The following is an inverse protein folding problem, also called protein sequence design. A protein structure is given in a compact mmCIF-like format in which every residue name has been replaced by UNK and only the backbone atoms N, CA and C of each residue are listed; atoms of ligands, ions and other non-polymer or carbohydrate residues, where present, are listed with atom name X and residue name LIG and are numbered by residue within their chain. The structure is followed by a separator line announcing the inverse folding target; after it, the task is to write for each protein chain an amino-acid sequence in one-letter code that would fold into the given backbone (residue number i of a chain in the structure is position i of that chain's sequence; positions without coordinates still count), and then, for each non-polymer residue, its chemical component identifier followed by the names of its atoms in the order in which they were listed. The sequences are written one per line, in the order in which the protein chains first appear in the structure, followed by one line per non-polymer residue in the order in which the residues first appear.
data_IF_381803566782
#
_entry.id   IF_381803566782
#
_cell.length_a   1.000
_cell.length_b   1.000
_cell.length_c   1.000
_cell.angle_alpha   90.00
_cell.angle_beta   90.00
_cell.angle_gamma   90.00
#
_symmetry.space_group_name_H-M   'P 1'
#
loop_
_entity.id
_entity.type
_entity.pdbx_description
1 polymer ?
#
# COMPACT_ATOMS: atom_id res chain seq x y z
N UNK A 1 -17.96 14.69 77.24
CA UNK A 1 -17.04 14.58 77.21
C UNK A 1 -17.27 13.00 77.61
N UNK A 2 -17.82 12.03 76.80
CA UNK A 2 -17.81 10.82 76.24
C UNK A 2 -17.14 9.75 75.17
N UNK A 3 -15.81 9.36 75.26
CA UNK A 3 -14.56 9.17 74.49
C UNK A 3 -15.65 7.59 73.81
N UNK A 4 -15.67 7.67 72.84
CA UNK A 4 -16.27 6.31 72.03
C UNK A 4 -15.27 5.53 71.37
N UNK A 5 -14.26 4.80 72.05
CA UNK A 5 -13.46 3.72 71.73
C UNK A 5 -14.05 2.81 70.42
N UNK A 6 -13.44 2.88 68.81
CA UNK A 6 -13.76 2.22 68.25
C UNK A 6 -12.62 0.74 67.97
N UNK A 7 -13.00 -0.65 67.88
CA UNK A 7 -12.38 -1.94 68.37
C UNK A 7 -11.27 -1.97 67.11
N UNK A 8 -10.12 -2.26 67.62
CA UNK A 8 -9.19 -2.73 67.05
C UNK A 8 -9.18 -3.88 65.93
N UNK A 9 -10.41 -4.20 65.92
CA UNK A 9 -10.31 -5.85 65.18
C UNK A 9 -10.51 -5.64 63.17
N UNK A 10 -10.73 -3.94 62.66
CA UNK A 10 -11.30 -3.72 61.58
C UNK A 10 -9.61 -2.73 60.75
N UNK A 11 -8.82 -2.52 61.43
CA UNK A 11 -7.14 -2.49 61.15
C UNK A 11 -5.88 -3.95 60.34
N UNK A 12 -7.24 -4.57 61.10
CA UNK A 12 -5.51 -6.00 61.06
C UNK A 12 -6.50 -6.62 59.39
N UNK A 13 -7.23 -5.99 58.93
CA UNK A 13 -8.01 -7.12 57.43
C UNK A 13 -7.32 -6.08 56.47
N UNK A 14 -7.61 -4.82 56.84
CA UNK A 14 -7.33 -3.42 55.99
C UNK A 14 -6.04 -3.72 55.55
N UNK A 15 -4.87 -3.77 56.38
CA UNK A 15 -3.47 -4.24 56.41
C UNK A 15 -3.24 -5.32 55.33
N UNK A 16 -4.01 -6.63 55.95
CA UNK A 16 -4.03 -7.78 54.94
C UNK A 16 -4.37 -7.55 52.69
N UNK A 17 -4.88 -6.41 53.05
CA UNK A 17 -5.73 -6.32 51.65
C UNK A 17 -4.78 -5.20 50.33
N UNK A 18 -3.82 -4.84 51.42
CA UNK A 18 -2.61 -3.72 50.81
C UNK A 18 -1.27 -4.17 50.74
N UNK A 19 -0.57 -5.09 51.70
CA UNK A 19 0.10 -5.80 51.45
C UNK A 19 0.48 -7.06 50.92
N UNK A 20 -0.71 -7.35 49.26
CA UNK A 20 -0.44 -8.14 48.72
C UNK A 20 0.64 -7.60 47.78
N UNK A 21 2.08 -6.96 47.63
CA UNK A 21 3.32 -6.70 46.90
C UNK A 21 3.43 -7.64 45.74
N UNK A 22 2.34 -8.60 45.12
CA UNK A 22 2.42 -9.65 44.20
C UNK A 22 1.30 -9.23 43.21
N UNK A 23 0.13 -7.96 43.23
CA UNK A 23 -0.56 -8.09 42.29
C UNK A 23 -0.73 -6.79 41.95
N UNK A 24 1.01 -5.55 42.25
CA UNK A 24 0.74 -4.41 41.88
C UNK A 24 2.01 -4.17 40.53
N UNK A 25 2.48 -5.37 40.19
CA UNK A 25 3.74 -5.41 39.11
C UNK A 25 2.92 -6.10 37.95
N UNK A 26 1.96 -6.05 37.83
CA UNK A 26 1.12 -6.83 36.43
C UNK A 26 0.26 -5.70 35.70
N UNK A 27 0.45 -4.69 35.62
CA UNK A 27 -0.40 -3.49 34.84
C UNK A 27 1.12 -2.55 34.60
N UNK A 28 1.97 -3.39 33.67
CA UNK A 28 2.66 -2.43 32.80
C UNK A 28 1.39 -1.29 32.24
N UNK A 29 1.95 -0.14 32.80
CA UNK A 29 1.42 0.99 31.57
C UNK A 29 1.96 0.67 30.41
N UNK A 30 1.51 0.39 29.18
CA UNK A 30 1.92 0.80 27.83
C UNK A 30 2.13 1.75 27.87
N UNK A 31 3.07 2.27 27.98
CA UNK A 31 3.33 3.68 27.86
C UNK A 31 3.17 4.07 26.03
N UNK A 32 1.93 4.94 25.91
CA UNK A 32 1.55 5.16 24.36
C UNK A 32 2.56 5.69 23.53
N UNK A 33 2.49 4.87 22.45
CA UNK A 33 3.70 5.36 21.98
C UNK A 33 3.82 6.60 21.48
N UNK A 34 4.62 7.75 21.26
CA UNK A 34 4.59 8.70 21.64
C UNK A 34 4.01 9.47 19.85
N UNK A 35 3.00 10.15 19.91
CA UNK A 35 2.59 10.65 18.64
C UNK A 35 4.05 11.28 18.02
N UNK A 36 3.68 11.08 16.59
CA UNK A 36 5.22 11.24 15.87
C UNK A 36 4.39 12.64 15.33
N UNK A 37 3.48 12.79 15.24
CA UNK A 37 2.47 13.98 14.59
C UNK A 37 1.69 14.96 15.63
N UNK A 38 2.26 15.28 17.03
CA UNK A 38 1.70 15.63 18.10
C UNK A 38 0.85 17.20 17.61
N UNK A 39 1.19 17.55 16.98
CA UNK A 39 0.33 19.46 16.15
C UNK A 39 -0.35 19.17 14.98
N UNK A 40 -0.42 18.23 14.44
CA UNK A 40 -1.61 17.14 13.71
C UNK A 40 -3.06 16.75 13.99
N UNK A 41 -4.20 17.27 14.36
CA UNK A 41 -5.26 16.85 14.61
C UNK A 41 -5.94 15.79 13.73
N UNK A 42 -6.30 14.77 14.04
CA UNK A 42 -7.58 14.00 12.86
C UNK A 42 -8.24 15.17 11.76
N UNK A 43 -7.70 14.83 10.83
CA UNK A 43 -8.57 15.56 9.51
C UNK A 43 -9.80 15.91 9.43
N UNK A 44 -10.66 17.09 9.72
CA UNK A 44 -11.79 16.78 9.37
C UNK A 44 -12.09 17.15 8.22
N UNK A 45 -13.60 17.19 7.84
CA UNK A 45 -14.54 16.93 6.71
C UNK A 45 -14.88 18.63 6.92
N UNK A 46 -14.67 19.68 5.98
CA UNK A 46 -14.57 21.42 6.43
C UNK A 46 -15.61 21.83 5.04
N UNK A 47 -16.15 20.95 4.08
CA UNK A 47 -16.86 21.45 2.98
C UNK A 47 -16.23 22.26 1.93
N UNK A 48 -16.48 22.57 0.77
CA UNK A 48 -15.87 23.05 0.18
C UNK A 48 -16.16 24.85 0.09
N UNK A 49 -16.36 25.10 0.74
CA UNK A 49 -16.47 26.59 1.36
C UNK A 49 -15.57 26.83 2.56
N UNK A 50 -15.05 25.74 2.66
CA UNK A 50 -13.90 25.66 4.34
C UNK A 50 -12.66 26.47 3.94
N UNK A 51 -12.19 27.04 4.98
CA UNK A 51 -10.58 27.49 4.51
C UNK A 51 -9.69 27.05 5.21
N UNK A 52 -9.83 26.06 6.23
CA UNK A 52 -8.73 25.37 6.60
C UNK A 52 -7.94 23.96 5.84
N UNK A 53 -6.41 24.81 6.17
CA UNK A 53 -5.98 23.92 4.73
C UNK A 53 -5.50 22.37 5.34
N UNK A 54 -5.96 21.78 6.69
CA UNK A 54 -5.72 21.04 6.67
C UNK A 54 -7.03 20.24 7.40
N UNK A 55 -7.96 19.97 6.56
CA UNK A 55 -9.41 19.76 6.17
C UNK A 55 -9.71 19.48 4.68
N UNK A 56 -10.74 17.90 4.91
CA UNK A 56 -11.02 17.75 3.83
C UNK A 56 -12.10 18.87 3.39
N UNK A 57 -12.14 19.27 1.88
CA UNK A 57 -13.23 19.79 1.37
C UNK A 57 -14.03 19.26 0.18
N UNK A 58 -13.86 18.10 -0.18
CA UNK A 58 -14.40 17.30 -1.00
C UNK A 58 -15.00 15.87 -0.35
N UNK A 59 -13.87 15.30 0.24
CA UNK A 59 -13.78 13.78 0.95
C UNK A 59 -14.95 13.91 2.01
N UNK A 60 -15.85 13.01 1.69
CA UNK A 60 -16.62 13.32 3.15
C UNK A 60 -16.76 11.87 3.36
N UNK A 61 -16.22 10.70 4.03
CA UNK A 61 -16.51 9.15 4.02
C UNK A 61 -17.53 8.48 3.89
N UNK A 62 -18.75 9.19 5.04
CA UNK A 62 -20.13 8.75 4.98
C UNK A 62 -21.68 9.51 4.12
N UNK A 63 -21.00 10.28 3.00
CA UNK A 63 -21.81 10.75 2.09
C UNK A 63 -22.09 9.55 1.17
N UNK A 64 -23.55 9.08 0.92
CA UNK A 64 -23.60 8.23 0.33
C UNK A 64 -23.86 8.66 -0.81
N UNK A 65 -23.09 8.32 -2.21
CA UNK A 65 -23.07 8.40 -3.49
C UNK A 65 -23.62 7.13 -4.47
N UNK A 66 -24.58 6.95 -5.23
CA UNK A 66 -25.07 5.86 -5.66
C UNK A 66 -25.72 4.61 -5.07
N UNK A 67 -25.88 5.14 -3.68
CA UNK A 67 -26.13 4.01 -2.83
C UNK A 67 -25.25 3.37 -1.95
N UNK A 68 -24.25 3.99 -1.73
CA UNK A 68 -22.79 3.49 -1.23
C UNK A 68 -22.23 4.49 -0.41
N UNK A 69 -21.94 4.35 0.83
CA UNK A 69 -20.63 5.74 1.50
C UNK A 69 -19.75 6.03 0.61
N UNK A 70 -19.25 7.11 0.45
CA UNK A 70 -17.94 7.91 -0.47
C UNK A 70 -17.03 6.69 -0.18
N UNK A 71 -16.18 6.29 0.90
CA UNK A 71 -15.23 5.62 1.58
C UNK A 71 -14.94 4.05 0.92
N UNK A 72 -16.68 3.57 0.46
CA UNK A 72 -16.38 2.18 -0.01
C UNK A 72 -16.37 2.47 -2.06
N UNK A 73 -16.82 3.37 -2.42
CA UNK A 73 -16.59 3.37 -3.72
C UNK A 73 -15.10 3.95 -3.58
N UNK A 74 -14.14 4.25 -2.70
CA UNK A 74 -12.80 5.27 -2.89
C UNK A 74 -11.52 4.14 -2.12
N UNK A 75 -11.68 3.25 -1.08
CA UNK A 75 -11.27 2.53 -0.73
C UNK A 75 -9.55 3.00 -0.68
N UNK A 76 -9.34 3.96 -0.24
CA UNK A 76 -8.09 4.40 0.11
C UNK A 76 -6.72 3.88 0.47
N UNK A 77 -6.03 3.58 0.31
CA UNK A 77 -4.66 2.84 0.99
C UNK A 77 -3.45 3.77 1.04
N UNK A 78 -2.76 3.78 1.79
CA UNK A 78 -1.44 4.21 2.11
C UNK A 78 -0.36 3.02 1.26
N UNK A 79 0.63 3.56 0.54
CA UNK A 79 1.61 3.35 0.02
C UNK A 79 2.78 2.84 1.13
N UNK A 80 3.39 2.06 1.46
CA UNK A 80 4.22 2.38 2.73
C UNK A 80 5.42 3.00 2.13
N UNK A 81 5.71 2.31 0.73
CA UNK A 81 7.09 3.19 0.30
C UNK A 81 7.38 4.40 -0.21
N UNK A 82 6.46 4.63 -0.42
CA UNK A 82 6.33 6.47 -0.61
C UNK A 82 6.33 7.30 0.62
N UNK A 83 5.33 6.67 1.51
CA UNK A 83 4.84 7.59 2.77
C UNK A 83 6.15 7.57 4.25
N UNK A 84 6.60 6.21 4.35
CA UNK A 84 6.94 5.90 5.18
C UNK A 84 8.51 5.73 5.14
N UNK A 85 9.07 5.05 3.18
CA UNK A 85 10.21 5.25 3.01
C UNK A 85 11.20 5.84 2.59
N UNK A 86 10.58 6.41 1.56
CA UNK A 86 11.35 7.39 0.39
C UNK A 86 11.65 8.65 0.90
N UNK A 87 13.05 8.75 1.15
CA UNK A 87 13.24 10.23 1.70
C UNK A 87 13.92 11.32 0.97
N UNK A 88 13.39 11.42 -0.07
CA UNK A 88 13.62 11.97 -1.66
C UNK A 88 15.21 11.95 -1.91
N UNK A 89 16.02 10.49 -1.81
CA UNK A 89 17.47 10.34 -2.16
C UNK A 89 17.18 10.42 -3.96
N UNK A 90 17.82 10.84 -4.85
CA UNK A 90 18.60 9.86 -5.97
C UNK A 90 19.82 10.27 -6.50
N UNK A 91 19.98 9.93 -8.19
CA UNK A 91 21.45 9.71 -8.46
C UNK A 91 22.27 11.33 -8.41
N UNK A 92 21.84 11.90 -8.06
CA UNK A 92 22.45 13.07 -7.81
C UNK A 92 23.21 13.53 -6.84
N UNK A 93 22.12 13.16 -5.39
CA UNK A 93 22.46 13.03 -3.81
C UNK A 93 21.78 12.91 -2.72
N UNK A 94 22.09 12.43 -1.63
CA UNK A 94 21.02 11.83 -0.67
C UNK A 94 19.94 12.45 -0.03
N UNK A 95 19.07 11.49 0.78
CA UNK A 95 17.74 12.40 0.97
C UNK A 95 17.57 13.21 1.67
N UNK A 96 16.86 14.09 1.46
CA UNK A 96 16.48 15.77 2.17
C UNK A 96 15.70 15.30 2.90
N UNK A 97 14.55 14.16 3.27
CA UNK A 97 13.46 14.41 4.29
C UNK A 97 14.05 13.07 5.14
N UNK A 98 14.01 13.47 6.32
CA UNK A 98 14.00 11.74 7.36
C UNK A 98 12.83 11.30 7.72
N UNK A 99 13.07 10.00 7.88
CA UNK A 99 12.01 9.23 8.33
C UNK A 99 11.97 8.37 8.95
N UNK A 100 13.13 8.98 10.31
CA UNK A 100 13.68 7.93 11.44
C UNK A 100 12.29 7.64 12.43
N UNK A 101 11.23 8.57 12.54
CA UNK A 101 10.30 8.77 13.53
C UNK A 101 10.79 8.79 14.47
N UNK A 102 11.71 9.61 15.47
CA UNK A 102 12.55 9.31 16.83
C UNK A 102 13.32 8.21 17.00
N UNK A 103 13.55 7.07 16.04
CA UNK A 103 14.20 5.89 16.28
C UNK A 103 15.48 6.01 15.36
N UNK A 104 16.45 5.64 16.55
CA UNK A 104 17.79 4.57 15.76
C UNK A 104 17.51 4.22 14.31
N UNK A 105 18.26 4.27 13.67
CA UNK A 105 18.10 4.11 12.17
C UNK A 105 19.03 2.57 12.49
N UNK A 106 19.90 2.53 12.75
CA UNK A 106 21.50 1.56 13.37
C UNK A 106 20.42 -0.26 14.17
N UNK A 107 19.04 0.36 15.08
CA UNK A 107 18.38 -0.57 15.68
C UNK A 107 17.02 -0.54 14.09
N UNK A 108 17.46 -2.07 14.10
CA UNK A 108 16.26 -2.39 12.47
C UNK A 108 15.16 -2.47 12.73
N UNK A 109 14.79 -2.98 13.96
CA UNK A 109 13.95 -3.64 14.83
C UNK A 109 12.81 -2.51 15.38
N UNK A 110 13.47 -1.37 15.87
CA UNK A 110 13.39 -0.26 16.54
C UNK A 110 12.59 0.70 15.82
N UNK A 111 13.44 0.97 14.57
CA UNK A 111 13.06 1.35 13.43
C UNK A 111 11.54 1.20 12.43
N UNK A 112 12.04 0.07 12.18
CA UNK A 112 10.70 -0.69 11.95
C UNK A 112 9.50 -0.56 12.68
N UNK A 113 9.41 -0.52 13.73
CA UNK A 113 8.63 -0.55 14.78
C UNK A 113 7.68 1.43 14.76
N UNK A 114 8.83 1.90 14.76
CA UNK A 114 8.56 3.29 14.86
C UNK A 114 7.78 3.64 13.36
N UNK A 115 8.45 3.01 12.14
CA UNK A 115 7.70 3.04 10.79
C UNK A 115 6.06 2.95 11.06
N UNK A 116 6.25 1.49 11.97
CA UNK A 116 4.94 1.20 12.10
C UNK A 116 4.12 1.98 12.86
N UNK A 117 4.06 2.63 13.73
CA UNK A 117 3.61 3.59 14.90
C UNK A 117 3.32 4.55 13.94
N UNK A 118 4.21 5.29 13.56
CA UNK A 118 3.99 6.43 12.44
C UNK A 118 2.89 6.31 11.48
N UNK A 119 2.77 5.42 10.76
CA UNK A 119 2.00 4.90 9.23
C UNK A 119 0.80 4.63 9.73
N UNK A 120 0.30 3.90 11.13
CA UNK A 120 -0.84 3.91 11.92
C UNK A 120 -1.30 5.16 12.10
N UNK A 121 -0.67 5.85 12.68
CA UNK A 121 -1.04 7.58 13.13
C UNK A 121 -1.21 8.75 11.73
N UNK A 122 -0.71 8.28 10.92
CA UNK A 122 -1.19 9.04 9.75
C UNK A 122 -2.93 8.29 9.36
N UNK A 123 -2.76 7.14 8.60
CA UNK A 123 -3.98 6.37 8.73
C UNK A 123 -5.19 7.30 9.16
N UNK A 124 -4.80 6.94 10.73
CA UNK A 124 -5.93 7.29 11.89
C UNK A 124 -6.55 8.73 11.35
N UNK A 125 -5.45 9.61 11.48
CA UNK A 125 -5.37 11.21 11.33
C UNK A 125 -6.61 11.10 10.30
N UNK A 126 -5.79 10.65 8.97
CA UNK A 126 -6.53 10.82 7.29
C UNK A 126 -8.04 10.05 7.46
N UNK A 127 -8.25 9.15 8.41
CA UNK A 127 -9.78 8.43 7.77
C UNK A 127 -9.08 7.40 6.97
N UNK A 128 -8.13 6.94 6.46
CA UNK A 128 -7.47 6.03 5.55
C UNK A 128 -7.37 4.75 6.00
N UNK A 129 -8.64 4.00 5.32
CA UNK A 129 -8.77 2.29 6.43
C UNK A 129 -7.66 1.28 5.49
N UNK A 130 -6.91 1.32 4.90
CA UNK A 130 -5.99 0.58 3.95
C UNK A 130 -4.47 1.07 4.21
N UNK A 131 -3.75 0.05 3.47
CA UNK A 131 -2.52 0.32 3.66
C UNK A 131 -2.12 -1.19 2.51
N UNK A 132 -1.01 -0.73 1.67
CA UNK A 132 0.42 -1.58 0.90
C UNK A 132 1.24 -1.53 1.31
N UNK A 133 2.04 -2.87 0.93
CA UNK A 133 3.28 -2.86 1.64
C UNK A 133 4.49 -3.68 0.37
N UNK A 134 5.68 -3.42 0.09
CA UNK A 134 6.40 -4.56 0.28
C UNK A 134 6.87 -5.04 1.23
N UNK A 135 7.78 -6.42 1.14
CA UNK A 135 8.20 -6.93 2.60
C UNK A 135 9.96 -6.37 2.87
N UNK A 136 10.26 -5.30 2.21
CA UNK A 136 11.59 -4.85 2.31
C UNK A 136 11.09 -3.51 3.19
N UNK A 137 9.96 -3.04 3.15
CA UNK A 137 9.38 -1.51 3.50
C UNK A 137 8.97 -1.84 4.79
N UNK A 138 8.34 -2.90 5.18
CA UNK A 138 8.22 -2.99 6.51
C UNK A 138 9.67 -3.10 7.60
N UNK A 139 10.42 -4.00 7.19
CA UNK A 139 11.27 -4.10 7.76
C UNK A 139 12.78 -4.46 6.61
N UNK A 140 14.08 -4.07 6.95
CA UNK A 140 15.36 -4.32 5.88
C UNK A 140 15.58 -5.96 6.08
N UNK A 141 15.89 -6.00 4.92
CA UNK A 141 16.36 -7.20 4.46
C UNK A 141 18.02 -7.35 4.80
N UNK A 142 17.87 -8.79 6.03
CA UNK A 142 19.54 -9.07 6.28
C UNK A 142 20.19 -9.59 5.75
N UNK A 143 21.67 -10.38 5.71
CA UNK A 143 22.43 -10.75 5.49
C UNK A 143 22.10 -12.18 4.93
N UNK A 144 20.98 -12.82 5.67
CA UNK A 144 21.25 -14.05 5.30
C UNK A 144 19.25 -14.45 4.95
N UNK A 145 18.43 -14.82 4.25
CA UNK A 145 16.90 -15.28 3.68
C UNK A 145 16.45 -15.54 5.57
N UNK A 146 16.95 -16.08 6.15
CA UNK A 146 16.34 -17.26 7.27
C UNK A 146 16.31 -15.50 8.54
N UNK A 147 17.48 -14.77 8.68
CA UNK A 147 16.97 -14.13 9.51
C UNK A 147 16.24 -12.93 8.89
N UNK A 148 16.00 -12.29 7.67
CA UNK A 148 15.35 -11.65 7.13
C UNK A 148 13.56 -12.12 7.22
N UNK A 149 13.72 -13.50 7.52
CA UNK A 149 12.60 -14.03 7.37
C UNK A 149 12.05 -13.98 8.92
N UNK A 150 12.69 -14.05 9.77
CA UNK A 150 12.42 -13.73 11.40
C UNK A 150 12.04 -12.27 11.63
N UNK A 151 12.66 -11.12 11.25
CA UNK A 151 12.57 -9.96 11.31
C UNK A 151 11.08 -9.56 10.57
N UNK A 152 11.16 -10.39 9.16
CA UNK A 152 9.86 -10.05 9.00
C UNK A 152 8.28 -10.60 9.74
N UNK A 153 8.60 -12.30 10.24
CA UNK A 153 7.91 -12.39 11.15
C UNK A 153 7.00 -11.44 12.57
N UNK A 154 8.54 -11.22 13.16
CA UNK A 154 8.39 -10.08 14.24
C UNK A 154 7.79 -8.84 13.98
N UNK A 155 7.98 -8.50 13.17
CA UNK A 155 7.18 -6.72 12.27
C UNK A 155 5.95 -7.09 12.16
N UNK A 156 5.20 -8.00 11.44
CA UNK A 156 4.33 -8.21 11.40
C UNK A 156 3.04 -8.76 11.88
N UNK A 157 3.94 -9.44 13.12
CA UNK A 157 3.11 -9.61 14.77
C UNK A 157 2.72 -8.16 14.99
N UNK A 158 4.02 -7.35 15.01
CA UNK A 158 3.26 -5.91 15.48
C UNK A 158 2.04 -5.00 14.61
N UNK A 159 2.73 -4.89 13.33
CA UNK A 159 1.27 -4.45 12.40
C UNK A 159 0.35 -5.16 12.55
N UNK A 160 0.54 -6.43 12.69
CA UNK A 160 -0.93 -7.21 13.16
C UNK A 160 -1.82 -6.73 14.66
N UNK A 161 -1.24 -6.66 15.58
CA UNK A 161 -1.44 -5.82 16.61
C UNK A 161 -2.23 -4.10 16.37
N UNK A 162 -1.42 -3.22 15.91
CA UNK A 162 -1.98 -2.28 15.47
C UNK A 162 -3.28 -2.78 14.51
N UNK A 163 -3.11 -3.48 13.46
CA UNK A 163 -4.21 -3.31 12.91
C UNK A 163 -5.94 -3.56 13.61
N UNK A 164 -5.51 -4.88 14.80
CA UNK A 164 -6.27 -5.30 15.44
C UNK A 164 -6.86 -4.15 16.61
N UNK A 165 -6.12 -3.56 16.94
CA UNK A 165 -6.74 -1.98 17.98
C UNK A 165 -7.01 -1.15 17.00
N UNK A 166 -6.45 -1.07 15.69
CA UNK A 166 -7.29 0.37 15.05
C UNK A 166 -8.26 0.34 13.77
N UNK A 167 -8.23 -1.26 13.39
CA UNK A 167 -9.44 -1.79 12.05
C UNK A 167 -8.80 -1.18 11.10
N UNK A 168 -8.06 -0.87 10.89
CA UNK A 168 -7.05 -0.58 9.71
C UNK A 168 -6.35 -1.88 8.98
N UNK A 169 -6.50 -2.07 7.91
CA UNK A 169 -6.81 -3.29 7.33
C UNK A 169 -5.15 -3.04 6.13
N UNK A 170 -4.80 -4.69 5.66
CA UNK A 170 -4.16 -4.54 4.29
C UNK A 170 -4.92 -4.77 3.33
N UNK A 171 -4.86 -3.84 2.14
CA UNK A 171 -5.38 -3.93 1.18
C UNK A 171 -4.87 -5.04 0.40
N UNK A 172 -3.50 -5.15 -0.48
CA UNK A 172 -2.68 -6.17 -0.76
C UNK A 172 -0.96 -5.91 0.08
N UNK A 173 -0.14 -6.98 -0.50
CA UNK A 173 1.07 -7.24 -0.23
C UNK A 173 1.86 -7.40 -1.48
N UNK A 174 3.26 -7.21 -1.85
CA UNK A 174 3.61 -7.63 -2.84
C UNK A 174 5.24 -7.88 -2.10
N UNK A 175 6.54 -8.37 -3.06
CA UNK A 175 7.67 -8.25 -2.93
C UNK A 175 8.57 -7.59 -3.47
N UNK A 176 9.56 -7.18 -2.69
CA UNK A 176 10.54 -6.62 -3.36
C UNK A 176 11.80 -7.51 -4.32
N UNK A 177 11.09 -7.85 -5.10
CA UNK A 177 12.39 -8.82 -6.40
C UNK A 177 12.92 -7.86 -7.75
N UNK A 178 13.50 -6.65 -7.01
CA UNK A 178 14.06 -5.55 -8.13
C UNK A 178 14.74 -4.61 -7.62
N UNK A 179 15.00 -4.01 -5.92
CA UNK A 179 15.39 -2.86 -5.57
C UNK A 179 17.30 -3.81 -5.85
N UNK A 180 17.71 -5.18 -5.38
CA UNK A 180 18.33 -5.80 -4.70
C UNK A 180 19.56 -5.84 -6.16
N UNK A 181 20.63 -5.66 -6.43
CA UNK A 181 21.04 -5.93 -7.37
C UNK A 181 21.50 -7.42 -7.62
N UNK A 182 21.05 -8.52 -7.05
CA UNK A 182 21.08 -9.80 -7.79
C UNK A 182 19.70 -10.15 -8.92
N UNK A 183 18.84 -9.08 -8.60
CA UNK A 183 17.65 -8.82 -9.89
C UNK A 183 17.69 -8.35 -10.69
N UNK A 184 18.98 -7.51 -11.18
CA UNK A 184 19.19 -6.53 -12.45
C UNK A 184 19.53 -7.34 -13.54
N UNK A 185 18.84 -8.84 -13.77
CA UNK A 185 19.21 -9.48 -14.78
C UNK A 185 17.72 -10.32 -14.54
N UNK A 186 16.30 -9.55 -13.72
CA UNK A 186 14.95 -9.73 -13.83
C UNK A 186 15.28 -11.06 -12.59
N UNK A 187 13.98 -11.47 -11.78
CA UNK A 187 13.46 -12.08 -10.80
C UNK A 187 13.37 -13.68 -11.20
N UNK A 188 11.57 -13.36 -11.69
CA UNK A 188 10.93 -14.42 -12.39
C UNK A 188 11.46 -15.21 -13.92
N UNK A 189 11.66 -13.81 -14.18
CA UNK A 189 12.58 -13.86 -15.66
C UNK A 189 14.04 -14.74 -15.43
N UNK A 190 14.26 -14.61 -14.62
CA UNK A 190 16.12 -14.38 -14.54
C UNK A 190 16.73 -16.02 -14.99
N UNK A 191 17.63 -15.81 -16.14
CA UNK A 191 17.85 -17.38 -16.68
C UNK A 191 18.81 -17.95 -15.30
N UNK A 192 19.21 -17.55 -14.35
CA UNK A 192 19.82 -17.88 -13.17
C UNK A 192 18.74 -18.40 -12.35
N UNK A 193 19.09 -20.11 -12.43
CA UNK A 193 18.47 -20.90 -10.98
C UNK A 193 18.37 -20.42 -9.83
N UNK A 194 19.23 -19.73 -9.36
CA UNK A 194 19.85 -19.74 -7.50
C UNK A 194 18.89 -18.05 -7.53
N UNK A 195 18.90 -17.45 -8.83
CA UNK A 195 18.24 -15.81 -8.56
C UNK A 195 16.79 -16.13 -8.65
N UNK A 196 16.62 -17.00 -9.42
CA UNK A 196 14.53 -17.70 -9.43
C UNK A 196 14.27 -18.46 -8.26
N UNK A 197 15.40 -19.27 -7.72
CA UNK A 197 15.44 -19.94 -6.82
C UNK A 197 14.63 -18.92 -4.93
N UNK A 198 16.07 -18.06 -5.15
CA UNK A 198 15.97 -16.83 -4.38
C UNK A 198 14.53 -15.74 -4.54
N UNK A 199 14.39 -15.88 -5.51
CA UNK A 199 12.70 -14.79 -5.74
C UNK A 199 11.79 -15.55 -5.45
N UNK A 200 11.66 -16.59 -5.95
CA UNK A 200 10.53 -17.62 -5.47
C UNK A 200 10.42 -17.76 -4.00
N UNK A 201 11.51 -18.26 -3.09
CA UNK A 201 11.79 -17.43 -1.48
C UNK A 201 10.74 -16.80 -0.83
N UNK A 202 11.20 -15.74 -1.78
CA UNK A 202 11.13 -14.35 -1.13
C UNK A 202 9.32 -13.96 -1.55
N UNK A 203 8.71 -14.41 -2.70
CA UNK A 203 7.49 -14.31 -2.76
C UNK A 203 6.89 -14.94 -2.00
N UNK A 204 7.27 -16.45 -1.87
CA UNK A 204 6.36 -17.05 -0.71
C UNK A 204 6.10 -16.61 0.27
N UNK A 205 7.24 -15.62 0.84
CA UNK A 205 6.89 -15.19 2.10
C UNK A 205 6.52 -13.72 2.40
N UNK A 206 6.22 -13.23 1.50
CA UNK A 206 5.55 -12.26 0.90
C UNK A 206 4.05 -12.72 0.86
N UNK A 207 3.88 -13.46 0.45
CA UNK A 207 2.36 -14.02 0.13
C UNK A 207 1.60 -14.58 1.79
N UNK A 208 3.19 -15.37 2.68
CA UNK A 208 2.52 -15.89 3.89
C UNK A 208 2.50 -14.22 5.03
N UNK A 209 3.14 -13.23 4.83
CA UNK A 209 2.79 -12.17 5.74
C UNK A 209 1.44 -11.63 5.01
N UNK A 210 1.40 -11.36 3.65
CA UNK A 210 -0.24 -10.67 3.39
C UNK A 210 -1.17 -11.74 3.76
N UNK A 211 -1.40 -13.13 3.69
CA UNK A 211 -2.34 -14.11 4.90
C UNK A 211 -2.22 -13.49 6.09
N UNK A 212 -1.27 -13.74 6.68
CA UNK A 212 -1.14 -13.24 8.11
C UNK A 212 -1.75 -12.24 8.40
N UNK A 213 -1.52 -11.43 7.63
CA UNK A 213 -2.61 -9.81 7.64
C UNK A 213 -4.15 -9.29 6.99
N UNK A 214 -4.15 -10.61 6.91
CA UNK A 214 -5.63 -10.69 6.30
C UNK A 214 -6.01 -10.21 5.03
N UNK A 215 -4.94 -9.48 3.92
CA UNK A 215 -4.98 -8.83 2.66
C UNK A 215 -5.83 -9.38 1.62
N UNK A 216 -6.15 -8.44 0.89
CA UNK A 216 -7.79 -9.12 -0.02
C UNK A 216 -6.84 -9.00 -0.97
N UNK A 217 -5.19 -8.41 -1.41
CA UNK A 217 -4.92 -9.00 -2.66
C UNK A 217 -3.39 -9.37 -3.03
N UNK A 218 -2.91 -9.65 -3.62
CA UNK A 218 -1.30 -9.82 -3.51
C UNK A 218 -1.20 -9.40 -5.18
N UNK A 219 0.24 -8.13 -5.40
CA UNK A 219 0.33 -7.43 -6.38
C UNK A 219 1.91 -8.37 -7.26
N UNK A 220 2.22 -8.65 -7.97
CA UNK A 220 3.28 -8.65 -8.86
C UNK A 220 3.99 -7.59 -9.56
N UNK A 221 4.97 -6.82 -9.17
CA UNK A 221 5.15 -5.49 -9.99
C UNK A 221 6.76 -6.12 -10.35
N UNK A 222 6.79 -6.30 -11.91
CA UNK A 222 7.72 -7.08 -13.29
C UNK A 222 9.07 -5.25 -12.94
N UNK A 223 9.20 -4.88 -12.26
CA UNK A 223 10.04 -3.36 -12.48
C UNK A 223 11.98 -4.63 -12.96
N UNK A 224 11.74 -5.00 -13.06
CA UNK A 224 13.41 -5.64 -13.63
C UNK A 224 13.01 -7.33 -14.74
N UNK A 225 11.25 -7.21 -14.74
CA UNK A 225 11.29 -8.10 -15.35
C UNK A 225 10.88 -7.85 -17.39
N UNK A 226 11.92 -7.72 -17.66
CA UNK A 226 12.54 -6.91 -19.35
C UNK A 226 13.59 -7.36 -19.68
N UNK A 227 14.19 -6.50 -20.49
CA UNK A 227 15.48 -6.52 -21.52
C UNK A 227 15.63 -4.91 -21.54
N UNK A 228 17.73 -5.07 -21.83
CA UNK A 228 17.74 -3.91 -22.25
C UNK A 228 18.21 -3.95 -23.90
N UNK A 229 18.61 -5.04 -24.55
CA UNK A 229 18.42 -5.34 -25.66
C UNK A 229 18.34 -6.88 -26.04
N UNK A 230 17.32 -6.89 -27.16
CA UNK A 230 17.28 -8.39 -27.65
C UNK A 230 18.25 -9.61 -28.24
N UNK A 231 20.08 -8.80 -28.16
CA UNK A 231 21.03 -9.43 -28.86
C UNK A 231 21.43 -10.60 -27.90
N UNK A 232 21.03 -10.60 -26.44
CA UNK A 232 21.48 -11.39 -25.45
C UNK A 232 20.17 -11.93 -25.04
N UNK A 233 18.93 -11.80 -25.30
CA UNK A 233 17.62 -11.94 -24.76
C UNK A 233 16.40 -13.50 -25.18
N UNK A 234 16.68 -14.16 -24.21
CA UNK A 234 16.07 -15.67 -24.59
C UNK A 234 14.34 -14.98 -24.26
N UNK A 235 13.38 -14.08 -25.08
CA UNK A 235 11.97 -13.83 -24.42
C UNK A 235 11.35 -14.70 -23.89
N UNK A 236 11.12 -15.97 -24.79
CA UNK A 236 10.40 -17.09 -24.63
C UNK A 236 10.57 -17.98 -23.51
N UNK A 237 11.75 -17.88 -23.25
CA UNK A 237 12.48 -18.93 -21.79
C UNK A 237 12.22 -17.71 -20.78
N UNK A 238 12.52 -16.63 -20.77
CA UNK A 238 11.98 -15.88 -19.57
C UNK A 238 10.73 -15.62 -19.73
N UNK A 239 9.49 -15.46 -20.25
CA UNK A 239 8.35 -15.69 -20.39
C UNK A 239 7.65 -16.81 -19.55
N UNK A 240 8.59 -17.69 -19.99
CA UNK A 240 7.91 -18.86 -19.52
C UNK A 240 8.64 -19.01 -17.70
N UNK A 241 9.68 -18.30 -17.47
CA UNK A 241 9.78 -18.69 -16.29
C UNK A 241 9.42 -17.69 -15.45
N UNK A 242 8.69 -16.26 -15.93
CA UNK A 242 8.10 -15.32 -15.15
C UNK A 242 6.40 -16.55 -14.69
N UNK A 243 5.59 -16.82 -16.07
CA UNK A 243 4.52 -17.32 -15.76
C UNK A 243 4.75 -18.87 -14.90
N UNK A 244 5.73 -19.17 -14.72
CA UNK A 244 5.67 -20.80 -13.83
C UNK A 244 5.74 -20.28 -12.62
N UNK A 245 7.18 -18.96 -12.49
CA UNK A 245 6.78 -18.41 -11.10
C UNK A 245 5.79 -18.10 -10.70
N UNK A 246 4.89 -17.00 -11.67
CA UNK A 246 3.21 -16.79 -10.84
C UNK A 246 2.52 -17.84 -10.85
N UNK A 247 2.70 -18.94 -11.64
CA UNK A 247 1.55 -20.17 -11.05
C UNK A 247 2.45 -20.61 -9.93
N UNK A 248 3.50 -20.97 -9.54
CA UNK A 248 3.93 -21.47 -8.02
C UNK A 248 3.78 -20.67 -6.87
N UNK A 249 4.01 -19.18 -7.14
CA UNK A 249 3.16 -18.34 -5.96
C UNK A 249 1.51 -18.09 -6.16
N UNK A 250 0.57 -18.87 -6.91
CA UNK A 250 -0.30 -18.50 -6.66
C UNK A 250 -1.13 -20.40 -6.19
N UNK A 251 -0.63 -21.52 -6.77
CA UNK A 251 -1.29 -22.64 -6.36
C UNK A 251 -0.44 -22.61 -5.01
N UNK A 252 0.75 -22.22 -4.19
CA UNK A 252 1.14 -22.03 -2.97
C UNK A 252 -0.15 -20.96 -2.18
N UNK A 253 -0.04 -20.04 -2.67
CA UNK A 253 -1.09 -19.04 -1.73
C UNK A 253 -2.70 -19.36 -1.46
N UNK A 254 -3.35 -20.55 -2.65
CA UNK A 254 -4.32 -21.21 -1.98
C UNK A 254 -3.90 -22.24 -1.46
N UNK A 255 -3.20 -23.14 -1.57
CA UNK A 255 -2.73 -24.18 -0.31
C UNK A 255 -2.65 -23.68 1.02
N UNK A 256 -2.36 -22.51 1.49
CA UNK A 256 -1.94 -21.69 2.71
C UNK A 256 -3.41 -20.81 2.70
N UNK A 257 -4.88 -21.25 2.00
CA UNK A 257 -5.93 -20.29 2.31
C UNK A 257 -6.30 -19.07 1.66
N UNK A 258 -5.22 -18.18 1.39
CA UNK A 258 -5.28 -16.87 0.33
C UNK A 258 -7.01 -17.23 -0.56
N UNK A 259 -7.94 -16.32 -0.56
CA UNK A 259 -9.11 -16.60 -1.25
C UNK A 259 -9.00 -14.54 -1.15
N UNK A 260 -7.96 -13.64 -1.78
CA UNK A 260 -8.21 -12.77 -2.40
C UNK A 260 -7.61 -12.53 -3.78
N UNK A 261 -7.32 -11.90 -4.25
CA UNK A 261 -7.06 -11.33 -5.40
C UNK A 261 -5.44 -11.26 -5.96
N UNK A 262 -4.88 -11.85 -7.07
CA UNK A 262 -3.61 -11.70 -7.49
C UNK A 262 -3.92 -10.41 -7.97
N UNK A 263 -2.78 -9.96 -8.62
CA UNK A 263 -2.77 -9.07 -9.94
C UNK A 263 -1.30 -8.64 -10.35
N UNK A 264 -1.14 -8.16 -11.75
CA UNK A 264 -0.15 -7.96 -11.86
C UNK A 264 -0.43 -6.04 -12.39
N UNK A 265 0.93 -5.55 -11.94
CA UNK A 265 0.74 -4.01 -12.30
C UNK A 265 1.88 -3.82 -13.84
N UNK A 266 1.26 -3.38 -14.84
CA UNK A 266 1.68 -2.79 -16.10
C UNK A 266 2.93 -1.72 -16.15
N UNK A 267 3.66 -2.34 -16.53
CA UNK A 267 4.89 -0.68 -16.64
C UNK A 267 5.70 -1.06 -18.19
N UNK A 268 5.57 -0.01 -18.40
CA UNK A 268 6.60 0.07 -19.92
C UNK A 268 8.08 0.03 -19.51
N UNK A 269 8.47 0.89 -18.56
CA UNK A 269 9.80 1.00 -18.38
C UNK A 269 10.28 1.25 -17.13
N UNK A 270 11.25 1.10 -16.85
CA UNK A 270 11.69 1.80 -15.69
C UNK A 270 11.19 0.42 -14.52
N UNK A 271 12.24 -0.02 -14.09
CA UNK A 271 14.22 0.28 -13.97
C UNK A 271 14.48 -0.27 -15.34
N UNK A 272 13.92 -1.38 -15.76
CA UNK A 272 14.21 -1.98 -17.01
C UNK A 272 13.86 -1.40 -18.40
N UNK A 273 14.43 -1.18 -19.48
CA UNK A 273 14.53 -0.70 -20.42
C UNK A 273 13.10 -0.82 -21.44
N UNK A 274 12.47 -2.50 -21.48
CA UNK A 274 11.32 -2.92 -21.94
C UNK A 274 11.27 -3.71 -20.87
N UNK A 275 9.88 -3.43 -20.70
CA UNK A 275 9.07 -4.28 -19.28
C UNK A 275 8.33 -5.11 -20.03
N UNK A 276 8.17 -6.44 -19.92
CA UNK A 276 7.12 -7.45 -20.82
C UNK A 276 5.79 -7.29 -20.24
N UNK A 277 5.65 -6.32 -19.53
CA UNK A 277 3.92 -5.98 -18.80
C UNK A 277 3.60 -4.26 -18.86
N UNK A 278 4.00 -4.22 -20.54
CA UNK A 278 3.99 -2.84 -20.89
C UNK A 278 3.03 -2.33 -20.88
N UNK A 279 1.74 -2.61 -21.08
CA UNK A 279 0.34 -2.02 -21.08
C UNK A 279 -0.75 -3.23 -20.51
N UNK A 280 -1.73 -2.79 -20.25
CA UNK A 280 -2.97 -3.63 -19.73
C UNK A 280 -2.89 -4.68 -20.92
N UNK A 281 -2.99 -4.47 -22.07
CA UNK A 281 -3.51 -5.12 -23.21
C UNK A 281 -2.21 -6.51 -23.45
N UNK A 282 -0.88 -5.74 -23.35
CA UNK A 282 -0.03 -6.92 -23.29
C UNK A 282 0.19 -7.93 -22.12
N UNK A 283 0.33 -7.48 -20.97
CA UNK A 283 0.00 -8.31 -19.79
C UNK A 283 -1.21 -9.34 -19.97
N UNK A 284 -2.72 -8.63 -20.36
CA UNK A 284 -3.76 -9.75 -20.69
C UNK A 284 -3.28 -10.40 -21.80
N UNK A 285 -2.69 -10.35 -22.47
CA UNK A 285 -2.17 -11.24 -23.77
C UNK A 285 -1.04 -12.55 -22.69
N UNK A 286 -0.43 -11.95 -21.94
CA UNK A 286 0.86 -12.78 -21.29
C UNK A 286 -0.06 -13.89 -20.51
N UNK A 287 -0.96 -13.08 -19.81
CA UNK A 287 -1.53 -13.93 -19.01
C UNK A 287 -2.94 -15.00 -19.58
N UNK A 288 -3.11 -14.50 -20.34
CA UNK A 288 -3.98 -15.25 -21.69
C UNK A 288 -3.13 -16.57 -22.72
N UNK A 289 -1.83 -16.46 -22.45
CA UNK A 289 -1.04 -17.40 -23.33
C UNK A 289 -0.69 -18.24 -22.68
N UNK A 290 -0.22 -17.89 -21.33
CA UNK A 290 -0.29 -18.91 -20.10
C UNK A 290 -1.09 -19.81 -18.99
N UNK A 291 -2.40 -19.00 -19.62
CA UNK A 291 -3.74 -19.64 -18.69
C UNK A 291 -3.43 -19.09 -17.51
N UNK A 292 -2.79 -17.63 -17.09
CA UNK A 292 -3.25 -17.37 -15.58
C UNK A 292 -4.72 -15.60 -15.88
N UNK A 293 -5.05 -15.67 -17.17
CA UNK A 293 -6.23 -14.56 -17.04
C UNK A 293 -7.04 -14.62 -15.95
N UNK A 294 -7.61 -16.08 -15.78
CA UNK A 294 -8.65 -16.07 -14.53
C UNK A 294 -8.28 -16.00 -13.32
N UNK A 295 -6.86 -16.02 -13.01
CA UNK A 295 -6.65 -15.89 -11.43
C UNK A 295 -5.95 -15.03 -11.32
N UNK A 296 -5.14 -13.94 -12.05
CA UNK A 296 -4.45 -12.63 -12.19
C UNK A 296 -5.40 -11.06 -12.75
N UNK A 297 -5.87 -10.51 -12.21
CA UNK A 297 -6.00 -9.38 -12.77
C UNK A 297 -5.11 -7.92 -12.62
N UNK A 298 -5.61 -6.85 -13.11
CA UNK A 298 -4.64 -5.35 -13.22
C UNK A 298 -4.60 -4.90 -12.20
N UNK A 299 -3.19 -4.22 -11.04
CA UNK A 299 -3.37 -3.41 -10.42
C UNK A 299 -2.73 -2.19 -11.60
N UNK A 300 -3.88 -1.02 -11.91
CA UNK A 300 -3.60 0.10 -12.97
C UNK A 300 -3.00 1.22 -12.31
N UNK A 301 -2.12 1.32 -12.50
CA UNK A 301 -1.18 2.82 -12.14
C UNK A 301 -1.32 3.65 -13.41
N UNK A 302 -1.51 5.26 -12.74
CA UNK A 302 -2.37 6.20 -13.83
C UNK A 302 -0.74 6.67 -14.57
N UNK A 303 0.24 7.20 -13.79
CA UNK A 303 1.70 7.23 -14.77
C UNK A 303 2.64 6.26 -15.88
N UNK A 304 2.21 4.97 -14.54
CA UNK A 304 2.42 4.15 -16.00
C UNK A 304 1.38 4.22 -17.71
N UNK A 305 0.37 3.74 -17.02
CA UNK A 305 -0.24 4.24 -18.24
C UNK A 305 0.21 5.24 -19.43
N UNK A 306 0.57 6.53 -19.20
CA UNK A 306 0.69 7.42 -19.73
C UNK A 306 1.89 7.49 -20.23
N UNK A 307 2.90 6.47 -19.64
CA UNK A 307 4.33 6.34 -19.71
C UNK A 307 4.12 5.32 -21.17
N UNK A 308 3.42 4.57 -21.16
CA UNK A 308 2.93 3.53 -22.18
C UNK A 308 2.46 4.30 -23.55
N UNK A 309 1.81 5.38 -23.43
CA UNK A 309 1.17 6.38 -24.40
C UNK A 309 -0.30 6.55 -24.27
N UNK A 310 -0.86 5.58 -23.23
CA UNK A 310 -2.17 5.43 -23.12
C UNK A 310 -2.43 6.89 -21.95
N UNK A 311 -4.10 7.03 -21.72
CA UNK A 311 -4.55 7.54 -21.15
C UNK A 311 -4.93 6.70 -19.88
N UNK A 312 -5.11 7.08 -18.48
CA UNK A 312 -5.27 6.32 -17.52
C UNK A 312 -6.90 5.44 -17.56
N UNK A 313 -7.53 6.06 -18.16
CA UNK A 313 -9.15 5.80 -18.20
C UNK A 313 -9.07 4.79 -19.47
N UNK A 314 -7.97 4.67 -20.15
CA UNK A 314 -7.63 4.04 -21.27
C UNK A 314 -7.81 2.49 -20.86
N UNK A 315 -6.87 2.33 -19.91
CA UNK A 315 -6.11 1.12 -18.96
C UNK A 315 -7.11 0.66 -18.16
N UNK A 316 -7.84 1.90 -17.17
CA UNK A 316 -8.96 1.29 -17.16
C UNK A 316 -9.54 0.44 -17.32
N UNK A 317 -10.16 0.83 -18.64
CA UNK A 317 -11.57 0.56 -20.19
C UNK A 317 -10.79 -1.07 -20.63
N UNK A 318 -9.77 -0.97 -20.78
CA UNK A 318 -9.12 -2.07 -21.33
C UNK A 318 -8.83 -3.36 -20.15
N UNK A 319 -8.49 -3.29 -18.93
CA UNK A 319 -8.79 -4.11 -18.18
C UNK A 319 -10.25 -5.04 -17.48
N UNK A 320 -11.16 -3.63 -17.46
CA UNK A 320 -12.55 -4.25 -17.28
C UNK A 320 -13.13 -4.99 -18.55
N UNK A 321 -12.46 -4.71 -19.77
CA UNK A 321 -13.10 -5.59 -20.34
C UNK A 321 -12.56 -6.63 -21.05
N UNK A 322 -11.29 -6.77 -20.77
CA UNK A 322 -10.52 -7.98 -20.41
C UNK A 322 -11.59 -8.93 -19.09
N UNK A 323 -12.40 -8.52 -18.22
CA UNK A 323 -12.52 -8.71 -16.66
C UNK A 323 -11.38 -8.97 -16.09
N UNK A 324 -10.56 -8.36 -16.41
CA UNK A 324 -9.38 -8.31 -15.44
C UNK A 324 -8.84 -6.63 -14.23
N UNK A 325 -10.35 -6.09 -14.40
CA UNK A 325 -10.17 -4.86 -13.45
C UNK A 325 -9.81 -5.59 -12.17
N UNK A 326 -8.93 -5.31 -11.52
CA UNK A 326 -8.63 -5.05 -10.17
C UNK A 326 -8.73 -4.05 -8.97
N UNK A 327 -7.11 -3.58 -8.89
CA UNK A 327 -7.04 -2.51 -8.35
C UNK A 327 -6.31 -1.18 -9.07
N UNK A 328 -5.97 0.04 -8.41
CA UNK A 328 -5.91 0.90 -8.66
C UNK A 328 -4.45 1.39 -7.60
N UNK A 329 -3.17 1.81 -8.47
CA UNK A 329 -2.49 2.75 -8.08
C UNK A 329 -2.50 4.03 -8.22
N UNK A 330 -2.88 4.86 -7.60
CA UNK A 330 -3.40 6.42 -7.64
C UNK A 330 -1.95 7.81 -7.79
N UNK A 331 -1.72 7.95 -8.71
CA UNK A 331 -1.00 8.87 -8.94
C UNK A 331 -1.20 9.78 -10.15
N UNK A 332 -0.31 10.38 -10.67
CA UNK A 332 -0.37 11.42 -11.84
C UNK A 332 1.11 11.54 -12.34
N UNK A 333 1.18 11.48 -13.74
CA UNK A 333 2.20 11.61 -14.34
C UNK A 333 2.39 13.01 -14.71
N UNK A 334 3.88 13.55 -14.63
CA UNK A 334 4.14 15.08 -16.21
C UNK A 334 4.64 14.07 -17.47
N UNK A 335 3.08 14.21 -18.19
CA UNK A 335 3.16 13.96 -19.72
C UNK A 335 4.41 13.75 -20.41
N UNK A 336 4.97 15.22 -20.01
CA UNK A 336 6.29 15.99 -20.83
C UNK A 336 7.36 15.03 -20.81
N UNK A 337 7.38 14.72 -19.26
CA UNK A 337 8.77 14.37 -18.67
C UNK A 337 9.32 12.41 -19.18
N UNK A 338 8.48 12.28 -19.63
CA UNK A 338 8.79 10.74 -20.11
C UNK A 338 9.26 9.33 -19.09
N UNK A 339 8.88 9.88 -18.10
CA UNK A 339 9.18 8.96 -16.66
C UNK A 339 8.65 9.40 -15.71
N UNK A 340 8.75 8.02 -14.76
CA UNK A 340 7.70 8.20 -13.66
C UNK A 340 8.34 9.09 -12.23
N UNK A 341 7.26 9.95 -12.62
CA UNK A 341 6.82 10.95 -11.13
C UNK A 341 6.49 10.89 -10.25
N UNK A 342 5.45 10.03 -9.92
CA UNK A 342 4.64 9.25 -8.79
C UNK A 342 3.96 10.77 -7.75
N UNK A 343 3.21 11.51 -8.31
CA UNK A 343 2.78 12.83 -8.31
C UNK A 343 1.81 12.44 -7.59
N UNK A 344 1.23 12.95 -6.42
CA UNK A 344 0.53 12.86 -5.42
C UNK A 344 -1.06 13.52 -6.61
N UNK A 345 -2.23 13.09 -7.00
CA UNK A 345 -3.11 13.32 -7.71
C UNK A 345 -3.85 14.96 -8.02
N UNK A 346 -3.76 15.92 -8.33
CA UNK A 346 -4.54 17.01 -8.28
C UNK A 346 -5.47 17.46 -9.73
N UNK A 347 -5.30 16.07 -10.44
CA UNK A 347 -6.05 16.23 -12.25
C UNK A 347 -7.68 15.79 -12.24
N UNK A 348 -8.77 17.01 -11.39
CA UNK A 348 -10.06 16.44 -11.31
C UNK A 348 -10.83 15.90 -12.18
N UNK A 349 -10.35 16.13 -13.93
CA UNK A 349 -10.68 15.64 -15.13
C UNK A 349 -10.37 14.16 -15.06
N UNK A 350 -9.04 14.24 -14.82
CA UNK A 350 -8.49 12.48 -14.81
C UNK A 350 -8.90 11.44 -13.52
N UNK A 351 -9.36 12.59 -12.40
CA UNK A 351 -9.79 11.57 -11.56
C UNK A 351 -11.33 11.11 -11.70
N UNK A 352 -12.13 12.27 -12.87
CA UNK A 352 -13.87 11.82 -12.89
C UNK A 352 -13.23 10.93 -13.62
N UNK A 353 -12.76 10.74 -15.08
CA UNK A 353 -12.41 9.84 -15.72
C UNK A 353 -12.54 8.15 -15.46
N UNK A 354 -11.67 8.39 -14.94
CA UNK A 354 -11.26 7.15 -13.36
C UNK A 354 -11.93 6.30 -12.87
N UNK A 355 -12.70 7.32 -12.14
CA UNK A 355 -13.81 6.72 -10.95
C UNK A 355 -15.13 6.64 -12.21
N UNK A 356 -15.40 7.05 -13.72
CA UNK A 356 -16.27 6.82 -14.44
C UNK A 356 -16.01 5.16 -14.99
N UNK A 357 -15.06 4.74 -15.14
CA UNK A 357 -14.29 3.54 -15.47
C UNK A 357 -14.50 2.72 -14.24
N UNK A 358 -14.03 2.83 -12.92
CA UNK A 358 -14.53 2.17 -11.71
C UNK A 358 -15.77 1.91 -11.52
N UNK A 359 -16.74 2.80 -11.81
CA UNK A 359 -17.85 2.76 -11.65
C UNK A 359 -19.36 1.77 -12.48
N UNK A 360 -18.07 1.63 -13.84
CA UNK A 360 -18.92 0.97 -15.18
C UNK A 360 -18.21 -0.43 -15.01
N UNK A 361 -17.01 -0.86 -14.38
CA UNK A 361 -16.49 -1.97 -13.49
C UNK A 361 -17.50 -2.78 -12.86
N UNK A 362 -18.52 -2.01 -11.98
CA UNK A 362 -18.92 -2.05 -10.85
C UNK A 362 -18.20 -2.09 -9.54
N UNK A 363 -17.28 -1.20 -9.51
CA UNK A 363 -16.79 -0.88 -8.07
C UNK A 363 -15.37 -2.09 -7.99
N UNK A 364 -14.63 -1.56 -6.66
CA UNK A 364 -13.68 -2.45 -6.52
C UNK A 364 -14.32 -3.72 -5.49
N UNK A 365 -13.63 -4.86 -6.10
CA UNK A 365 -13.91 -5.68 -4.66
C UNK A 365 -12.78 -5.90 -3.73
N UNK A 366 -12.08 -6.78 -4.11
CA UNK A 366 -10.62 -6.94 -3.33
C UNK A 366 -9.90 -5.87 -3.35
N UNK A 367 -9.82 -4.92 -4.55
CA UNK A 367 -9.18 -3.82 -4.53
C UNK A 367 -9.11 -2.27 -3.98
N UNK A 368 -8.58 -1.57 -4.32
CA UNK A 368 -9.15 -0.15 -4.00
C UNK A 368 -7.94 1.22 -5.00
N UNK A 369 -7.97 2.24 -3.72
CA UNK A 369 -6.99 3.45 -5.01
C UNK A 369 -6.04 3.45 -3.14
N UNK A 370 -5.10 2.86 -3.93
CA UNK A 370 -3.51 3.06 -3.48
C UNK A 370 -2.85 4.42 -3.85
N UNK A 371 -2.60 4.78 -2.38
CA UNK A 371 -1.38 5.98 -3.10
C UNK A 371 -0.59 5.75 -3.44
N UNK A 372 -0.46 5.16 -4.59
CA UNK A 372 1.62 5.47 -4.90
C UNK A 372 2.38 6.49 -5.55
N UNK A 373 2.15 7.37 -4.47
CA UNK A 373 2.51 8.81 -5.21
C UNK A 373 3.86 8.90 -3.70
N UNK A 374 4.45 9.83 -4.10
CA UNK A 374 5.03 11.35 -3.12
C UNK A 374 4.53 12.13 -2.65
N UNK A 375 5.09 12.66 -1.93
CA UNK A 375 4.22 13.64 -0.97
C UNK A 375 5.16 14.95 -1.66
N UNK A 376 5.86 15.39 -1.15
CA UNK A 376 6.75 16.39 -2.27
C UNK A 376 8.24 16.26 -1.78
N UNK A 377 8.97 16.04 -2.66
CA UNK A 377 10.51 15.90 -2.98
C UNK A 377 11.10 16.11 -2.16
N UNK A 378 11.07 17.74 -1.94
CA UNK A 378 12.01 18.27 -1.12
C UNK A 378 10.71 18.89 0.39
N UNK A 379 10.56 17.81 0.72
CA UNK A 379 9.30 18.24 2.01
C UNK A 379 10.32 18.24 3.46
N UNK A 380 9.76 18.90 4.34
CA UNK A 380 10.63 19.05 5.20
C UNK A 380 9.76 18.85 6.53
N UNK A 381 8.68 19.52 6.58
CA UNK A 381 7.64 19.21 7.61
C UNK A 381 6.93 18.01 7.01
N UNK A 382 6.23 17.83 8.39
CA UNK A 382 5.54 16.21 8.86
C UNK A 382 4.05 16.64 8.07
N UNK A 383 3.49 17.92 7.76
CA UNK A 383 2.39 18.22 7.24
C UNK A 383 2.27 18.44 5.63
N UNK A 384 3.33 18.19 5.00
CA UNK A 384 3.49 18.16 4.28
C UNK A 384 2.64 16.63 3.51
N UNK A 385 2.66 15.36 4.25
CA UNK A 385 2.38 14.46 4.28
C UNK A 385 1.24 14.15 4.10
N UNK A 386 0.04 14.99 4.54
CA UNK A 386 -0.97 15.21 5.11
C UNK A 386 -1.95 16.26 3.88
N UNK A 387 -1.31 17.17 4.02
CA UNK A 387 -1.43 17.96 2.69
C UNK A 387 -1.67 17.12 1.19
N UNK A 388 -0.86 16.45 1.08
CA UNK A 388 -0.32 15.44 -0.06
C UNK A 388 -1.79 14.47 -0.10
N UNK A 389 -2.24 13.87 0.68
CA UNK A 389 -3.30 12.99 1.07
C UNK A 389 -4.17 13.92 0.91
N UNK A 390 -4.79 15.10 1.74
CA UNK A 390 -5.87 15.43 1.55
C UNK A 390 -6.05 15.91 -0.09
N UNK A 391 -4.70 16.24 -0.63
CA UNK A 391 -5.20 16.83 -2.14
C UNK A 391 -5.67 15.89 -3.15
N UNK A 392 -5.06 14.76 -2.72
CA UNK A 392 -5.52 13.59 -3.83
C UNK A 392 -6.70 12.57 -3.23
N UNK A 393 -7.10 12.27 -2.15
CA UNK A 393 -8.19 12.05 -1.46
C UNK A 393 -9.65 13.19 -2.12
N UNK A 394 -9.53 14.79 -1.90
CA UNK A 394 -10.45 15.41 -2.54
C UNK A 394 -10.09 15.40 -3.95
N UNK A 395 -9.43 14.97 -4.67
CA UNK A 395 -9.10 15.13 -6.10
C UNK A 395 -10.11 14.08 -6.51
N UNK A 396 -10.14 13.09 -5.99
CA UNK A 396 -11.02 11.31 -6.03
C UNK A 396 -12.38 11.39 -5.65
N UNK A 397 -12.49 12.15 -4.69
CA UNK A 397 -13.85 12.73 -3.97
C UNK A 397 -14.68 13.50 -5.06
N UNK A 398 -14.03 14.35 -5.39
CA UNK A 398 -14.48 15.38 -6.25
C UNK A 398 -14.78 14.69 -8.05
N UNK A 399 -14.28 14.24 -8.42
CA UNK A 399 -14.13 13.04 -9.06
C UNK A 399 -15.24 12.47 -9.06
N UNK A 400 -15.66 11.20 -8.42
CA UNK A 400 -16.45 10.68 -8.05
C UNK A 400 -18.09 11.29 -7.53
N UNK A 401 -18.04 12.89 -7.33
CA UNK A 401 -19.45 13.40 -6.58
C UNK A 401 -19.91 14.08 -8.35
N UNK A 402 -19.03 14.13 -9.46
CA UNK A 402 -19.31 14.64 -10.69
C UNK A 402 -19.69 13.64 -11.10
N UNK A 403 -19.38 12.35 -11.51
CA UNK A 403 -19.70 11.28 -12.17
C UNK A 403 -21.50 11.00 -11.77
N UNK A 404 -21.62 11.19 -11.06
CA UNK A 404 -23.21 11.24 -10.70
C UNK A 404 -24.47 11.96 -11.59
N UNK A 405 -23.26 12.82 -11.94
CA UNK A 405 -24.41 13.21 -13.23
C UNK A 405 -24.09 12.65 -14.52
N UNK A 406 -22.99 12.73 -14.92
CA UNK A 406 -22.59 11.66 -16.13
C UNK A 406 -23.42 10.15 -17.02
N UNK A 407 -23.16 9.78 -15.69
CA UNK A 407 -23.73 8.23 -15.51
C UNK A 407 -25.22 8.48 -16.21
N UNK A 408 -26.09 9.49 -15.93
CA UNK A 408 -27.60 9.48 -16.59
C UNK A 408 -27.11 9.62 -17.59
N UNK A 409 -26.39 10.13 -18.29
CA UNK A 409 -26.15 10.98 -19.94
C UNK A 409 -26.36 9.50 -20.58
N UNK A 410 -25.61 8.04 -20.05
CA UNK A 410 -24.87 7.07 -20.79
C UNK A 410 -26.16 5.87 -20.74
N UNK A 411 -27.05 6.22 -19.93
CA UNK A 411 -28.35 4.99 -20.15
C UNK A 411 -28.83 4.72 -21.34
N UNK A 412 -28.66 5.77 -22.12
CA UNK A 412 -29.75 5.70 -23.21
C UNK A 412 -29.02 5.42 -24.72
N UNK A 413 -28.33 4.43 -24.41
CA UNK A 413 -28.00 3.29 -25.91
C UNK A 413 -27.58 2.20 -25.70
#
# INVERSE_FOLDING_TARGET
MRELSFPLTLDVTLRRVFNSSHIINTIREEELPMSQFPNISKIPYDGASGGNPLAFHYYNPEEVILGKPMKEHLKFALAWWHTLCAEGADMFGPGTASKAFGADKSDVMAYAKAKVDAGFEIMQKLSVEYFCFHDTDIVEEAATLAETNRRLDEITDYIKSKMDATGIKCLWGTCNAFSHKRFMAGAGTSPDADIFAYAAAKIKKAVELTVKLGGTGYVFWGGREGYETLLNTDVKFELDNLARLMRMAIDYARSIGFTGDFYIEPKPKEPSKHQYDFDVATACNFLRTYGLLGDVKMNVEANHATLAGHTFAHELRMAAVNGAFGSIDANQGDLLLGWDTDQFPCDVFDATACMLEVIRAGGFTNGGLNFDAKNRRMSHTPEDIFYAFITGMDTYALGLRKDRKSTRLNSSH
#
